data_IF_178266389647
#
_entry.id   IF_178266389647
#
_cell.length_a   1.000
_cell.length_b   1.000
_cell.length_c   1.000
_cell.angle_alpha   90.00
_cell.angle_beta   90.00
_cell.angle_gamma   90.00
#
_symmetry.space_group_name_H-M   'P 1'
#
loop_
_entity.id
_entity.type
_entity.pdbx_description
1 polymer ?
#
# COMPACT_ATOMS: atom_id res chain seq x y z
N UNK A 1 -22.14 -13.95 13.87
CA UNK A 1 -20.99 -14.73 14.14
C UNK A 1 -19.59 -14.12 12.60
N UNK A 2 -19.92 -13.23 11.87
CA UNK A 2 -19.12 -12.41 11.04
C UNK A 2 -17.87 -11.22 11.91
N UNK A 3 -18.28 -10.50 12.64
CA UNK A 3 -17.45 -9.52 13.43
C UNK A 3 -16.55 -10.27 14.51
N UNK A 4 -16.18 -11.55 14.67
CA UNK A 4 -15.55 -12.13 15.65
C UNK A 4 -14.12 -12.44 15.48
N UNK A 5 -14.13 -12.42 13.86
CA UNK A 5 -12.73 -12.62 13.17
C UNK A 5 -12.02 -11.43 12.96
N UNK A 6 -12.69 -10.42 12.69
CA UNK A 6 -11.87 -8.98 12.60
C UNK A 6 -11.62 -8.44 14.14
N UNK A 7 -12.47 -8.95 15.42
CA UNK A 7 -12.01 -8.53 16.45
C UNK A 7 -11.19 -9.32 16.96
N UNK A 8 -10.39 -10.77 16.53
CA UNK A 8 -9.75 -11.02 16.39
C UNK A 8 -8.21 -10.89 15.84
N UNK A 9 -8.61 -10.29 14.84
CA UNK A 9 -7.45 -10.26 13.94
C UNK A 9 -6.85 -8.38 14.82
N UNK A 10 -7.85 -7.57 14.79
CA UNK A 10 -7.21 -6.75 15.54
C UNK A 10 -6.78 -7.05 17.34
N UNK A 11 -6.95 -7.65 17.77
CA UNK A 11 -7.22 -8.00 19.03
C UNK A 11 -5.25 -9.05 18.54
N UNK A 12 -4.90 -9.68 17.82
CA UNK A 12 -3.83 -9.99 17.66
C UNK A 12 -2.86 -9.38 17.45
N UNK A 13 -3.00 -8.02 16.28
CA UNK A 13 -2.35 -6.85 15.52
C UNK A 13 -2.08 -5.94 16.94
N UNK A 14 -3.41 -5.74 18.43
CA UNK A 14 -3.14 -5.28 19.39
C UNK A 14 -1.90 -5.55 20.14
N UNK A 15 -1.58 -6.44 20.67
CA UNK A 15 -0.42 -7.34 21.26
C UNK A 15 0.73 -6.65 21.56
N UNK A 16 1.31 -6.77 20.03
CA UNK A 16 2.53 -6.55 19.35
C UNK A 16 3.02 -4.64 19.48
N UNK A 17 1.99 -4.26 19.33
CA UNK A 17 2.39 -2.78 19.09
C UNK A 17 1.74 -1.64 20.05
N UNK A 18 2.07 -0.80 20.95
CA UNK A 18 1.73 -0.01 21.40
C UNK A 18 2.63 1.15 20.75
N UNK A 19 2.79 1.32 19.34
CA UNK A 19 2.61 2.24 18.32
C UNK A 19 1.44 2.45 17.19
N UNK A 20 1.17 3.78 17.18
CA UNK A 20 0.65 3.79 16.25
C UNK A 20 0.50 2.79 14.90
N UNK A 21 -0.36 2.21 14.64
CA UNK A 21 -0.15 1.99 13.11
C UNK A 21 0.49 2.52 12.14
N UNK A 22 1.09 1.56 11.93
CA UNK A 22 2.01 2.52 10.09
C UNK A 22 1.55 2.56 9.62
N UNK A 23 1.06 4.10 9.51
CA UNK A 23 -0.06 4.67 8.27
C UNK A 23 0.98 4.89 6.61
N UNK A 24 0.14 4.62 5.71
CA UNK A 24 0.80 4.56 3.99
C UNK A 24 0.23 5.47 3.68
N UNK A 25 0.52 6.48 2.81
CA UNK A 25 -0.15 7.53 2.15
C UNK A 25 0.56 7.33 0.58
N UNK A 26 0.34 7.59 -0.76
CA UNK A 26 0.80 7.26 -1.69
C UNK A 26 0.14 7.87 -2.92
N UNK A 27 0.34 8.13 -4.31
CA UNK A 27 0.55 8.33 -4.89
C UNK A 27 0.11 7.43 -6.70
N UNK A 28 -0.33 7.11 -6.95
CA UNK A 28 -0.52 5.66 -8.02
C UNK A 28 -1.48 6.02 -8.72
N UNK A 29 -0.71 5.78 -10.52
CA UNK A 29 -1.34 5.27 -11.46
C UNK A 29 -1.89 4.04 -11.66
N UNK A 30 -3.33 3.42 -11.49
CA UNK A 30 -3.78 2.18 -11.71
C UNK A 30 -5.05 2.21 -12.99
N UNK A 31 -4.02 2.59 -13.79
CA UNK A 31 -5.46 2.76 -15.44
C UNK A 31 -5.62 4.42 -15.04
N UNK A 32 -5.56 4.82 -13.89
CA UNK A 32 -6.30 6.76 -13.46
C UNK A 32 -5.51 7.35 -12.50
N UNK A 33 -5.19 8.22 -12.28
CA UNK A 33 -4.92 8.91 -11.07
C UNK A 33 -5.14 8.26 -9.97
N UNK A 34 -4.96 8.16 -8.85
CA UNK A 34 -5.37 7.05 -7.32
C UNK A 34 -4.76 8.18 -6.41
N UNK A 35 -4.93 8.48 -5.46
CA UNK A 35 -4.34 8.59 -3.98
C UNK A 35 -4.95 7.71 -2.89
N UNK A 36 -3.85 7.32 -2.27
CA UNK A 36 -3.91 5.93 -1.71
C UNK A 36 -3.55 6.45 -0.42
N UNK A 37 -4.85 5.87 0.83
CA UNK A 37 -4.43 5.81 1.80
C UNK A 37 -4.42 4.39 2.94
N UNK A 38 -3.82 3.76 3.73
CA UNK A 38 -3.49 2.81 4.14
C UNK A 38 -3.13 2.80 5.44
N UNK A 39 -3.27 1.39 5.74
CA UNK A 39 -2.53 0.57 7.11
C UNK A 39 -1.72 -0.34 6.68
N UNK A 40 -0.44 -0.40 6.56
CA UNK A 40 0.74 -1.20 6.73
C UNK A 40 1.10 -1.83 7.85
N UNK A 41 0.73 -3.60 8.25
CA UNK A 41 1.12 -4.25 8.99
C UNK A 41 2.95 -5.47 8.36
N UNK A 42 3.74 -5.32 9.19
CA UNK A 42 4.77 -5.94 8.45
C UNK A 42 5.18 -7.32 9.80
N UNK A 43 5.71 -8.18 8.86
CA UNK A 43 6.13 -9.72 9.35
C UNK A 43 7.46 -9.74 9.21
N UNK A 44 8.22 -9.78 9.88
CA UNK A 44 9.70 -10.70 9.84
C UNK A 44 10.05 -12.29 9.67
N UNK A 45 10.36 -12.53 8.91
CA UNK A 45 10.17 -13.78 8.13
C UNK A 45 12.22 -14.35 9.12
N UNK A 46 12.84 -13.48 8.79
CA UNK A 46 14.07 -14.10 9.65
C UNK A 46 14.58 -13.02 10.51
N UNK A 47 16.15 -13.89 10.66
CA UNK A 47 16.60 -12.92 12.10
C UNK A 47 17.49 -11.71 10.97
N UNK A 48 18.41 -11.59 9.88
CA UNK A 48 18.85 -11.10 9.42
C UNK A 48 18.29 -10.15 9.22
N UNK A 49 16.45 -10.35 9.14
CA UNK A 49 15.26 -8.99 8.38
C UNK A 49 15.65 -8.62 6.75
N UNK A 50 16.42 -9.44 6.50
CA UNK A 50 16.82 -9.85 4.73
C UNK A 50 14.98 -10.27 3.95
N UNK A 51 14.27 -10.88 4.52
CA UNK A 51 13.18 -11.31 3.92
C UNK A 51 12.14 -10.10 4.99
N UNK A 52 10.94 -9.78 4.60
CA UNK A 52 9.44 -9.05 5.46
C UNK A 52 8.78 -9.34 4.37
N UNK A 53 7.05 -10.10 5.06
CA UNK A 53 6.25 -9.80 4.31
C UNK A 53 5.52 -8.36 5.05
N UNK A 54 4.64 -7.71 4.07
CA UNK A 54 4.21 -6.37 4.47
C UNK A 54 2.68 -6.61 3.97
N UNK A 55 1.46 -6.77 4.64
CA UNK A 55 0.02 -7.02 4.28
C UNK A 55 -0.09 -4.70 4.50
N UNK A 56 -1.12 -4.65 3.66
CA UNK A 56 -1.77 -3.06 3.81
C UNK A 56 -3.38 -3.34 2.97
N UNK A 57 -3.74 -3.08 4.48
CA UNK A 57 -4.99 -2.18 3.56
C UNK A 57 -5.19 -1.09 3.62
N UNK A 58 -6.27 -0.74 2.35
CA UNK A 58 -6.26 0.35 2.51
C UNK A 58 -7.64 1.05 1.53
N UNK A 59 -7.67 2.58 1.27
CA UNK A 59 -8.81 2.77 0.60
C UNK A 59 -8.09 3.77 -0.55
N UNK A 60 -8.16 3.44 -2.25
CA UNK A 60 -7.77 4.30 -3.13
C UNK A 60 -9.00 5.50 -3.56
N UNK A 61 -8.64 6.61 -3.47
CA UNK A 61 -9.42 7.73 -3.51
C UNK A 61 -9.33 7.88 -5.25
N UNK A 62 -10.08 7.85 -6.52
CA UNK A 62 -10.00 8.10 -7.42
C UNK A 62 -11.32 8.99 -8.07
N UNK A 63 -10.76 9.80 -9.31
CA UNK A 63 -11.48 10.43 -9.94
C UNK A 63 -12.52 9.34 -11.03
N UNK A 64 -13.95 8.89 -11.16
CA UNK A 64 -14.64 8.52 -12.13
C UNK A 64 -16.03 8.96 -12.14
N UNK A 65 -16.42 9.31 -13.59
CA UNK A 65 -17.42 9.45 -13.71
C UNK A 65 -17.92 10.94 -13.10
N UNK A 66 -16.93 12.24 -13.17
CA UNK A 66 -17.48 13.59 -12.45
C UNK A 66 -17.48 13.49 -10.92
N UNK A 67 -17.20 12.09 -10.37
CA UNK A 67 -17.49 12.22 -8.55
C UNK A 67 -16.08 11.20 -8.49
N UNK A 68 -15.52 12.18 -6.91
CA UNK A 68 -14.53 11.00 -6.28
C UNK A 68 -15.05 9.33 -5.95
N UNK A 69 -14.19 8.52 -6.17
CA UNK A 69 -14.75 7.16 -5.69
C UNK A 69 -13.76 6.85 -4.77
N UNK A 70 -14.25 6.40 -3.71
CA UNK A 70 -13.13 5.33 -2.60
C UNK A 70 -13.43 3.69 -3.08
N UNK A 71 -12.26 3.30 -3.32
CA UNK A 71 -12.12 1.62 -3.78
C UNK A 71 -11.37 1.52 -2.37
N UNK A 72 -11.42 0.08 -2.13
CA UNK A 72 -10.89 -0.76 -0.87
C UNK A 72 -9.91 -1.38 -1.98
N UNK A 73 -8.47 -1.59 -0.90
CA UNK A 73 -7.78 -2.54 -0.92
C UNK A 73 -7.35 -3.16 -0.04
N UNK A 74 -6.62 -4.71 -0.22
CA UNK A 74 -6.17 -5.24 0.52
C UNK A 74 -4.72 -5.63 -0.74
N UNK A 75 -3.49 -5.52 0.09
CA UNK A 75 -1.79 -5.62 -0.84
C UNK A 75 -1.61 -6.49 0.29
N UNK A 76 -0.59 -7.85 -0.17
CA UNK A 76 -0.02 -8.19 0.45
C UNK A 76 1.82 -8.33 -0.79
N UNK A 77 2.83 -8.47 0.26
CA UNK A 77 4.34 -8.56 -0.80
C UNK A 77 4.96 -8.67 0.12
N UNK A 78 5.87 -9.70 -0.56
CA UNK A 78 7.09 -10.44 0.25
C UNK A 78 8.41 -9.37 -0.02
N UNK A 79 8.81 -8.65 0.59
CA UNK A 79 10.23 -7.74 0.23
C UNK A 79 11.60 -8.76 1.15
N UNK A 80 12.34 -8.81 -0.19
CA UNK A 80 14.15 -9.18 -0.10
C UNK A 80 14.80 -7.84 -0.09
N UNK A 81 15.13 -7.34 0.70
CA UNK A 81 15.97 -6.52 1.27
C UNK A 81 15.65 -5.13 0.70
N UNK A 82 15.93 -5.09 -0.58
CA UNK A 82 15.09 -3.09 -1.10
C UNK A 82 14.16 -3.70 -2.53
N UNK A 83 14.32 -5.00 -2.96
CA UNK A 83 13.03 -5.32 -3.96
C UNK A 83 12.11 -6.14 -3.15
N UNK A 84 11.01 -5.92 -3.67
CA UNK A 84 9.61 -6.68 -3.07
C UNK A 84 8.75 -6.76 -4.46
N UNK A 85 8.14 -8.32 -4.75
CA UNK A 85 6.81 -8.82 -5.17
C UNK A 85 5.91 -8.60 -4.21
N UNK A 86 4.95 -8.71 -4.82
CA UNK A 86 3.49 -8.72 -4.47
C UNK A 86 1.93 -8.45 -5.22
N UNK A 87 0.98 -8.54 -4.77
CA UNK A 87 -0.25 -8.20 -5.40
C UNK A 87 -1.24 -7.38 -4.26
N UNK A 88 -1.81 -6.89 -5.29
CA UNK A 88 -2.89 -5.89 -4.64
C UNK A 88 -4.01 -6.15 -5.17
N UNK A 89 -5.07 -6.62 -4.26
CA UNK A 89 -6.69 -7.10 -4.40
C UNK A 89 -7.79 -5.97 -4.25
N UNK A 90 -8.52 -5.51 -5.41
CA UNK A 90 -9.70 -4.59 -5.14
C UNK A 90 -10.85 -5.01 -5.56
N UNK A 91 -11.97 -4.88 -5.41
CA UNK A 91 -13.34 -5.38 -5.66
C UNK A 91 -13.44 -5.79 -7.26
N UNK A 92 -12.49 -4.05 -8.03
CA UNK A 92 -12.61 -3.99 -9.48
C UNK A 92 -11.13 -5.08 -9.89
N UNK A 93 -10.30 -5.22 -9.37
CA UNK A 93 -8.93 -5.68 -10.13
C UNK A 93 -7.72 -6.38 -9.47
N UNK A 94 -7.53 -7.00 -10.17
CA UNK A 94 -5.69 -7.75 -9.08
C UNK A 94 -4.79 -7.13 -9.55
N UNK A 95 -3.84 -6.69 -9.43
CA UNK A 95 -3.12 -6.03 -9.60
C UNK A 95 -1.67 -6.17 -9.03
N UNK A 96 -0.97 -7.42 -9.86
CA UNK A 96 0.39 -8.18 -9.72
C UNK A 96 1.43 -6.59 -9.33
N UNK A 97 2.25 -6.56 -8.72
CA UNK A 97 3.41 -5.29 -8.82
C UNK A 97 4.65 -6.06 -7.99
N UNK A 98 6.09 -5.27 -8.51
CA UNK A 98 7.65 -5.29 -7.80
C UNK A 98 7.78 -3.64 -7.99
N UNK A 99 8.32 -3.86 -7.44
CA UNK A 99 9.33 -2.67 -6.31
C UNK A 99 10.68 -2.92 -6.02
N UNK A 100 10.85 -1.49 -5.61
CA UNK A 100 11.51 -1.17 -4.27
C UNK A 100 11.20 -0.35 -3.29
N UNK A 101 11.81 -0.88 -2.11
CA UNK A 101 11.88 0.15 -0.76
C UNK A 101 12.83 0.37 -0.52
N UNK A 102 12.88 1.24 0.11
CA UNK A 102 14.40 2.05 1.10
C UNK A 102 13.57 2.78 1.98
N UNK A 103 13.96 2.13 3.27
CA UNK A 103 13.44 2.94 4.49
C UNK A 103 11.69 2.98 4.53
N UNK A 104 10.96 4.03 4.26
CA UNK A 104 9.39 4.29 4.61
C UNK A 104 8.76 4.80 2.88
N UNK A 105 9.73 5.21 2.38
CA UNK A 105 9.35 4.89 0.57
C UNK A 105 9.70 3.48 0.01
N UNK A 106 8.48 3.43 -1.32
CA UNK A 106 8.03 2.08 -1.44
C UNK A 106 7.93 2.86 -2.88
N UNK A 107 8.55 2.69 -4.26
CA UNK A 107 8.09 2.63 -5.39
C UNK A 107 8.15 1.31 -6.27
N UNK A 108 6.96 1.43 -6.76
CA UNK A 108 6.32 0.37 -7.47
C UNK A 108 6.07 -0.05 -9.10
N UNK A 109 6.30 -0.91 -9.66
CA UNK A 109 5.60 -1.02 -11.28
C UNK A 109 4.78 -2.50 -11.34
N UNK A 110 3.79 -2.05 -12.21
CA UNK A 110 2.17 -3.87 -11.83
C UNK A 110 1.59 -3.45 -13.31
N UNK A 111 0.73 -4.31 -12.92
CA UNK A 111 -0.18 -4.96 -13.81
C UNK A 111 -1.70 -4.63 -13.44
N UNK A 112 -2.60 -3.79 -13.93
CA UNK A 112 -3.76 -4.20 -13.34
C UNK A 112 -4.56 -4.88 -14.75
N UNK A 113 -5.19 -6.27 -13.64
CA UNK A 113 -6.16 -7.19 -14.53
C UNK A 113 -7.46 -7.16 -13.50
N UNK A 114 -8.49 -6.68 -14.58
CA UNK A 114 -9.83 -6.37 -14.31
C UNK A 114 -10.41 -7.83 -13.74
N UNK A 115 -11.15 -7.68 -12.74
CA UNK A 115 -12.10 -9.08 -12.37
C UNK A 115 -13.08 -9.40 -13.53
N UNK A 116 -13.54 -10.58 -13.43
CA UNK A 116 -14.59 -10.74 -14.42
C UNK A 116 -15.49 -10.26 -14.30
N UNK A 117 -16.69 -9.51 -13.27
CA UNK A 117 -17.18 -8.93 -12.98
C UNK A 117 -17.60 -7.59 -13.59
N UNK A 118 -16.16 -7.13 -13.81
CA UNK A 118 -15.98 -6.06 -14.53
C UNK A 118 -14.98 -6.19 -15.42
N UNK A 119 -14.83 -6.90 -16.62
CA UNK A 119 -14.07 -6.66 -17.49
C UNK A 119 -14.18 -5.91 -18.88
N UNK A 120 -15.56 -5.70 -18.78
CA UNK A 120 -16.06 -5.15 -19.60
C UNK A 120 -16.38 -3.30 -19.28
N UNK A 121 -14.94 -2.67 -19.78
CA UNK A 121 -14.46 -1.20 -19.98
C UNK A 121 -15.13 -0.32 -19.23
N UNK A 122 -16.49 -0.15 -19.30
CA UNK A 122 -17.15 1.78 -18.79
C UNK A 122 -17.20 1.96 -17.60
N UNK A 123 -17.54 0.50 -16.73
CA UNK A 123 -18.17 0.31 -15.02
C UNK A 123 -16.93 0.54 -14.39
N UNK A 124 -16.09 0.00 -14.52
CA UNK A 124 -14.29 -0.28 -14.21
C UNK A 124 -13.87 1.59 -13.58
N UNK A 125 -13.83 1.73 -12.57
CA UNK A 125 -13.04 2.78 -12.25
C UNK A 125 -11.31 2.57 -12.31
N UNK A 126 -11.34 0.90 -12.19
CA UNK A 126 -9.58 0.86 -12.52
C UNK A 126 -9.76 0.25 -13.94
N UNK A 127 -8.82 0.61 -14.97
CA UNK A 127 -8.83 0.51 -16.24
C UNK A 127 -7.92 -0.38 -16.40
N UNK A 128 -7.52 -1.70 -17.27
CA UNK A 128 -6.58 -2.49 -17.65
C UNK A 128 -5.49 -1.75 -18.36
N UNK A 129 -4.55 -1.89 -17.98
CA UNK A 129 -2.90 -1.40 -17.95
C UNK A 129 -1.96 -1.47 -17.40
N UNK A 130 -1.13 -0.59 -17.61
CA UNK A 130 0.31 -0.49 -16.56
C UNK A 130 -0.08 0.01 -15.14
N UNK A 131 0.67 -0.37 -14.13
CA UNK A 131 -0.19 0.65 -12.78
C UNK A 131 1.70 1.11 -12.28
N UNK A 132 1.92 1.86 -12.08
CA UNK A 132 3.03 2.78 -11.33
C UNK A 132 2.36 3.52 -9.56
N UNK A 133 3.40 3.03 -8.79
CA UNK A 133 3.22 4.30 -8.18
C UNK A 133 3.92 4.10 -6.68
N UNK A 134 3.71 5.43 -5.85
CA UNK A 134 4.91 5.96 -4.96
C UNK A 134 3.90 6.08 -3.59
N UNK A 135 5.12 5.15 -2.79
CA UNK A 135 4.10 4.99 -1.03
C UNK A 135 4.89 4.96 -0.46
N UNK A 136 4.84 6.11 1.10
CA UNK A 136 5.47 6.78 1.77
C UNK A 136 4.39 6.59 3.12
N UNK A 137 5.58 6.00 4.03
CA UNK A 137 5.35 6.38 5.69
C UNK A 137 5.23 8.11 5.86
N UNK A 138 4.27 8.80 6.41
CA UNK A 138 3.92 9.81 7.10
C UNK A 138 5.01 10.37 7.69
N UNK A 139 5.63 9.26 8.63
CA UNK A 139 6.72 9.99 9.48
C UNK A 139 8.18 9.88 9.13
N UNK A 140 8.14 9.52 7.60
CA UNK A 140 9.28 9.56 6.78
C UNK A 140 9.36 12.08 6.10
N UNK A 141 7.11 12.01 5.31
CA UNK A 141 7.47 13.30 5.51
C UNK A 141 7.72 14.45 6.77
N UNK A 142 7.67 14.01 7.86
CA UNK A 142 7.61 14.92 9.11
C UNK A 142 9.41 14.73 9.51
N UNK A 143 10.07 14.07 8.93
CA UNK A 143 11.56 14.10 9.25
C UNK A 143 12.05 14.32 8.33
N UNK A 144 11.56 14.35 7.46
CA UNK A 144 12.32 15.24 5.96
C UNK A 144 12.78 16.72 6.32
N UNK A 145 11.42 17.52 6.79
CA UNK A 145 11.89 18.68 6.73
C UNK A 145 12.57 19.39 7.95
N UNK A 146 12.18 18.35 9.06
CA UNK A 146 13.03 18.85 10.08
C UNK A 146 14.45 18.39 9.86
N UNK A 147 15.10 17.82 9.25
CA UNK A 147 16.24 17.59 9.23
C UNK A 147 16.97 18.66 7.92
N UNK A 148 16.15 18.95 7.08
CA UNK A 148 16.46 20.26 6.01
C UNK A 148 16.72 21.61 7.31
N UNK A 149 15.86 21.89 8.11
CA UNK A 149 16.03 22.92 8.99
C UNK A 149 17.11 22.57 10.18
N UNK A 150 17.31 21.64 10.55
CA UNK A 150 18.50 21.37 11.75
C UNK A 150 19.99 21.26 11.05
N UNK A 151 19.83 20.82 10.09
CA UNK A 151 21.14 20.85 9.38
C UNK A 151 22.05 19.47 9.68
N UNK A 152 22.73 19.11 8.73
CA UNK A 152 22.88 17.88 8.93
C UNK A 152 24.11 17.87 10.65
N UNK A 153 23.97 16.79 11.29
CA UNK A 153 24.05 16.54 12.90
C UNK A 153 25.52 15.97 12.76
N UNK A 154 25.94 15.74 11.35
CA UNK A 154 26.96 14.67 11.23
C UNK A 154 28.34 15.07 10.42
N UNK A 155 28.28 16.70 10.62
CA UNK A 155 29.81 17.25 10.29
C UNK A 155 30.78 17.20 11.60
#
# INVERSE_FOLDING_TARGET
MKNWILFLILMVCGKNYAQVPPLVVGYEYIGRNTFHVGITGTIRLDQDKKYTVFATTGVHLTGFQGSTRGIFEFSAALKYRHTFAGATYTPYAIIPKVGLGIKDIYAYAGYVIPTNAYASGDNNPLRRGFAVGINIDPKALLILPLALIIGDPLK
#
